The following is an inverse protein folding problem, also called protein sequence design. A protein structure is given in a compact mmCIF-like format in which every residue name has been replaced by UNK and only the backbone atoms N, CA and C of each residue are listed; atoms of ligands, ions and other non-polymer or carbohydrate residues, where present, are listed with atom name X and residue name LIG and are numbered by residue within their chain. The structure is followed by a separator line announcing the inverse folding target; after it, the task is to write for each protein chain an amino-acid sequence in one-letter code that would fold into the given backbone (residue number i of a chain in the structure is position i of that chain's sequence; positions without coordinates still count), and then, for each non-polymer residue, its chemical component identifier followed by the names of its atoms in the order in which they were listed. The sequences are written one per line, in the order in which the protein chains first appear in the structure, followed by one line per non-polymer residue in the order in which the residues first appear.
data_IF_916863874999
#
_entry.id   IF_916863874999
#
_cell.length_a   1.000
_cell.length_b   1.000
_cell.length_c   1.000
_cell.angle_alpha   90.00
_cell.angle_beta   90.00
_cell.angle_gamma   90.00
#
_symmetry.space_group_name_H-M   'P 1'
#
loop_
_entity.id
_entity.type
_entity.pdbx_description
1 polymer ?
#
# COMPACT_ATOMS: atom_id res chain seq x y z
N UNK A 1 -32.15 -21.90 14.77
CA UNK A 1 -32.66 -22.05 13.30
C UNK A 1 -33.17 -20.85 12.59
N UNK A 2 -32.08 -21.05 11.17
CA UNK A 2 -32.22 -20.34 9.88
C UNK A 2 -31.11 -19.00 10.20
N UNK A 3 -30.52 -19.15 9.69
CA UNK A 3 -29.25 -17.98 9.05
C UNK A 3 -29.94 -17.25 8.38
N UNK A 4 -29.69 -15.41 8.30
CA UNK A 4 -29.53 -14.63 7.32
C UNK A 4 -28.40 -14.02 6.48
N UNK A 5 -28.04 -14.97 5.44
CA UNK A 5 -26.74 -15.21 4.80
C UNK A 5 -27.48 -13.71 3.66
N UNK A 6 -26.75 -12.50 3.65
CA UNK A 6 -27.00 -11.64 2.61
C UNK A 6 -25.83 -11.36 1.35
N UNK A 7 -26.49 -12.12 0.28
CA UNK A 7 -25.51 -12.19 -0.82
C UNK A 7 -26.01 -10.87 -1.47
N UNK A 8 -25.54 -10.17 -2.54
CA UNK A 8 -25.57 -9.22 -3.17
C UNK A 8 -24.41 -9.37 -4.27
N UNK A 9 -24.58 -9.85 -5.39
CA UNK A 9 -23.90 -9.72 -6.71
C UNK A 9 -25.70 -9.56 -7.34
N UNK A 10 -25.25 -8.57 -9.00
CA UNK A 10 -26.09 -8.68 -9.75
C UNK A 10 -25.26 -7.28 -10.79
N UNK A 11 -25.04 -7.46 -11.62
CA UNK A 11 -25.93 -7.97 -13.13
C UNK A 11 -24.99 -8.08 -14.09
N UNK A 12 -25.74 -9.85 -14.69
CA UNK A 12 -25.06 -10.24 -15.86
C UNK A 12 -26.42 -10.03 -16.83
N UNK A 13 -26.21 -8.69 -17.90
CA UNK A 13 -27.04 -9.26 -18.90
C UNK A 13 -27.31 -9.77 -20.07
N UNK A 14 -27.92 -10.92 -20.42
CA UNK A 14 -28.18 -11.71 -20.81
C UNK A 14 -28.41 -12.11 -22.40
N UNK A 15 -28.04 -13.54 -22.66
CA UNK A 15 -29.07 -14.11 -24.14
C UNK A 15 -28.51 -13.81 -25.46
N UNK A 16 -27.97 -14.95 -25.79
CA UNK A 16 -27.51 -15.46 -27.83
C UNK A 16 -27.81 -16.56 -27.85
N UNK A 17 -28.22 -17.54 -27.80
CA UNK A 17 -28.75 -19.07 -28.37
C UNK A 17 -28.31 -19.47 -29.41
N UNK A 18 -27.52 -21.02 -28.88
CA UNK A 18 -27.75 -22.50 -29.22
C UNK A 18 -27.74 -23.07 -30.61
N UNK A 19 -27.35 -24.18 -30.53
CA UNK A 19 -27.35 -25.09 -31.16
C UNK A 19 -26.00 -25.26 -31.99
N UNK A 20 -25.28 -26.62 -31.66
CA UNK A 20 -25.56 -28.23 -32.53
C UNK A 20 -25.20 -28.79 -34.06
N UNK A 21 -24.34 -29.52 -33.61
CA UNK A 21 -24.18 -30.55 -34.27
C UNK A 21 -23.15 -30.80 -35.76
N UNK A 22 -22.56 -31.24 -35.69
CA UNK A 22 -22.22 -32.47 -36.32
C UNK A 22 -21.80 -32.31 -37.92
N UNK A 23 -20.63 -32.97 -38.99
CA UNK A 23 -20.38 -33.90 -39.78
C UNK A 23 -19.25 -34.11 -39.95
N UNK A 24 -18.30 -34.76 -39.25
CA UNK A 24 -17.38 -35.92 -39.95
C UNK A 24 -16.67 -35.58 -41.63
N UNK A 25 -15.35 -35.94 -40.99
CA UNK A 25 -14.48 -36.89 -42.16
C UNK A 25 -14.20 -36.45 -43.10
N UNK A 26 -13.15 -36.07 -43.87
CA UNK A 26 -12.68 -36.43 -44.92
C UNK A 26 -11.04 -36.67 -44.89
N UNK A 27 -10.37 -37.43 -44.81
CA UNK A 27 -8.96 -37.49 -45.66
C UNK A 27 -8.56 -37.32 -47.03
N UNK A 28 -7.74 -37.09 -47.57
CA UNK A 28 -6.79 -37.43 -48.46
C UNK A 28 -6.20 -36.70 -49.37
N UNK A 29 -4.47 -36.61 -49.60
CA UNK A 29 -3.57 -36.16 -50.44
C UNK A 29 -3.43 -34.75 -50.21
N UNK A 30 -2.01 -35.24 -50.45
CA UNK A 30 -0.85 -34.75 -50.82
C UNK A 30 -1.14 -33.43 -51.56
N UNK A 31 0.26 -32.93 -51.75
CA UNK A 31 1.24 -31.86 -52.77
C UNK A 31 0.64 -30.47 -53.07
N UNK A 32 1.53 -29.38 -52.36
CA UNK A 32 2.15 -28.69 -53.55
C UNK A 32 2.73 -27.25 -52.72
N UNK A 33 4.21 -27.30 -52.58
CA UNK A 33 5.08 -25.87 -52.84
C UNK A 33 4.68 -25.04 -52.45
N UNK A 34 5.52 -23.58 -51.76
CA UNK A 34 5.60 -22.58 -51.64
C UNK A 34 4.87 -21.09 -51.22
N UNK A 35 5.33 -20.17 -50.75
CA UNK A 35 6.45 -20.08 -49.90
C UNK A 35 6.59 -19.38 -48.71
N UNK A 36 7.80 -19.43 -48.27
CA UNK A 36 7.85 -18.92 -46.52
C UNK A 36 7.88 -17.45 -47.00
N UNK A 37 6.77 -16.76 -46.45
CA UNK A 37 6.88 -14.96 -46.25
C UNK A 37 5.26 -15.07 -45.23
N UNK A 38 6.09 -14.28 -43.95
CA UNK A 38 5.14 -13.87 -43.10
C UNK A 38 5.01 -14.26 -41.85
N UNK A 39 6.57 -15.10 -41.33
CA UNK A 39 6.96 -15.18 -39.99
C UNK A 39 8.28 -14.41 -39.61
N UNK A 40 7.90 -12.74 -40.12
CA UNK A 40 9.33 -12.05 -39.53
C UNK A 40 8.15 -10.77 -38.80
N UNK A 41 8.49 -10.39 -37.59
CA UNK A 41 8.41 -9.07 -36.77
C UNK A 41 7.09 -9.02 -36.76
N UNK A 42 6.62 -9.74 -35.44
CA UNK A 42 5.64 -9.20 -34.15
C UNK A 42 6.48 -9.55 -32.86
N UNK A 43 8.24 -9.45 -32.97
CA UNK A 43 8.57 -9.32 -31.55
C UNK A 43 9.33 -8.06 -31.84
N UNK A 44 9.63 -7.37 -30.74
CA UNK A 44 9.92 -5.95 -30.78
C UNK A 44 8.92 -5.28 -31.38
N UNK A 45 8.27 -3.83 -30.48
CA UNK A 45 8.63 -3.31 -28.81
C UNK A 45 7.23 -3.52 -28.75
N UNK A 46 7.10 -4.37 -27.31
CA UNK A 46 6.08 -3.88 -26.69
C UNK A 46 6.41 -2.61 -25.80
N UNK A 47 5.68 -1.14 -26.68
CA UNK A 47 5.72 -0.14 -25.69
C UNK A 47 5.75 -0.02 -24.56
N UNK A 48 7.04 0.20 -23.96
CA UNK A 48 6.90 0.75 -22.35
C UNK A 48 5.84 0.91 -21.93
N UNK A 49 4.87 -0.02 -21.06
CA UNK A 49 3.46 0.73 -20.92
C UNK A 49 3.54 1.65 -19.87
N UNK A 50 3.43 2.76 -19.72
CA UNK A 50 3.91 4.01 -19.32
C UNK A 50 3.48 3.56 -18.01
N UNK A 51 4.82 3.69 -17.38
CA UNK A 51 4.28 3.30 -15.65
C UNK A 51 4.68 4.51 -15.27
N UNK A 52 3.51 5.01 -14.27
CA UNK A 52 3.19 6.21 -13.83
C UNK A 52 4.71 6.79 -12.99
N UNK A 53 4.79 7.74 -13.00
CA UNK A 53 5.79 8.35 -12.89
C UNK A 53 5.81 8.20 -11.41
N UNK A 54 6.39 7.85 -10.32
CA UNK A 54 6.25 7.24 -9.12
C UNK A 54 6.91 8.58 -8.23
N UNK A 55 6.41 8.57 -6.91
CA UNK A 55 7.33 9.27 -6.09
C UNK A 55 8.13 8.75 -5.40
N UNK A 56 9.78 9.33 -4.84
CA UNK A 56 10.42 8.52 -4.31
C UNK A 56 10.61 7.52 -3.49
N UNK A 57 9.34 7.54 -2.41
CA UNK A 57 9.08 6.80 -1.65
C UNK A 57 8.32 6.12 -1.99
N UNK A 58 7.99 5.66 -3.37
CA UNK A 58 7.43 4.27 -3.66
C UNK A 58 5.79 4.59 -4.02
N UNK A 59 5.17 3.52 -4.00
CA UNK A 59 3.42 2.87 -4.26
C UNK A 59 3.64 2.10 -3.33
N UNK A 60 2.42 1.77 -2.23
CA UNK A 60 2.33 1.26 -1.58
C UNK A 60 0.45 1.17 -2.36
N UNK A 61 -0.14 -0.21 -2.70
CA UNK A 61 -1.36 -0.39 -2.73
C UNK A 61 -2.14 -1.38 -1.69
N UNK A 62 -3.03 -1.65 -1.12
CA UNK A 62 -3.88 -3.01 -0.40
C UNK A 62 -4.89 -2.67 -0.57
N UNK A 63 -5.49 -4.19 -0.76
CA UNK A 63 -6.66 -4.37 -1.15
C UNK A 63 -7.28 -5.55 0.34
N UNK A 64 -7.94 -5.58 1.06
CA UNK A 64 -8.33 -6.63 1.82
C UNK A 64 -9.94 -7.52 2.05
N UNK A 65 -10.04 -8.29 2.28
CA UNK A 65 -11.27 -8.96 2.17
C UNK A 65 -11.44 -10.01 3.34
N UNK A 66 -12.33 -10.01 3.89
CA UNK A 66 -12.82 -10.74 5.32
C UNK A 66 -13.93 -11.82 4.81
N UNK A 67 -13.81 -12.47 5.47
CA UNK A 67 -14.77 -14.40 5.59
C UNK A 67 -14.55 -15.37 6.11
N UNK A 68 -14.98 -15.35 7.58
CA UNK A 68 -15.08 -16.99 8.07
C UNK A 68 -14.05 -16.18 8.75
N UNK A 69 -13.87 -15.28 9.62
CA UNK A 69 -12.91 -14.77 10.98
C UNK A 69 -11.31 -14.65 10.47
N UNK A 70 -11.16 -14.88 8.99
CA UNK A 70 -10.39 -14.29 8.57
C UNK A 70 -9.97 -13.35 7.15
N UNK A 71 -8.88 -12.73 7.35
CA UNK A 71 -8.72 -11.46 6.51
C UNK A 71 -7.88 -12.07 5.20
N UNK A 72 -7.80 -12.10 4.41
CA UNK A 72 -7.06 -11.92 2.97
C UNK A 72 -6.90 -10.48 2.67
N UNK A 73 -5.45 -9.90 2.44
CA UNK A 73 -5.11 -8.86 2.46
C UNK A 73 -3.75 -9.08 1.00
N UNK A 74 -4.26 -8.49 -0.02
CA UNK A 74 -3.27 -8.42 -1.21
C UNK A 74 -2.70 -6.99 -0.63
N UNK A 75 -1.06 -6.87 -1.20
CA UNK A 75 -0.32 -5.85 -1.13
C UNK A 75 0.27 -5.61 -2.34
N UNK A 76 0.44 -4.94 -2.76
CA UNK A 76 0.79 -4.73 -4.39
C UNK A 76 1.93 -3.21 -3.53
N UNK A 77 3.30 -3.56 -4.22
CA UNK A 77 4.42 -2.45 -3.83
C UNK A 77 5.31 -2.39 -4.71
N UNK A 78 5.20 -1.16 -5.07
CA UNK A 78 6.25 -0.80 -6.25
C UNK A 78 7.60 0.96 -5.84
N UNK A 79 8.17 0.76 -6.88
CA UNK A 79 9.59 1.70 -6.63
C UNK A 79 10.29 1.91 -8.05
N UNK A 80 10.69 3.05 -8.19
CA UNK A 80 11.21 3.56 -9.41
C UNK A 80 12.42 3.80 -9.49
N UNK A 81 13.27 3.48 -10.49
CA UNK A 81 14.99 3.85 -10.78
C UNK A 81 15.68 2.66 -11.39
N UNK A 82 16.78 2.74 -11.29
CA UNK A 82 17.21 1.58 -11.87
C UNK A 82 17.30 0.21 -12.00
N UNK A 83 17.34 -0.36 -12.93
CA UNK A 83 16.49 -1.59 -13.22
C UNK A 83 17.79 -2.74 -12.40
N UNK A 84 17.81 -3.00 -11.56
CA UNK A 84 18.94 -4.10 -10.40
C UNK A 84 17.73 -5.27 -10.16
N UNK A 85 18.54 -6.38 -10.02
CA UNK A 85 17.64 -7.03 -9.48
C UNK A 85 17.79 -7.37 -8.02
N UNK A 86 16.69 -7.00 -7.52
CA UNK A 86 16.59 -7.47 -5.91
C UNK A 86 16.23 -8.89 -5.58
N UNK A 87 17.25 -8.61 -4.20
CA UNK A 87 16.85 -9.67 -3.31
C UNK A 87 17.36 -9.32 -1.85
N UNK A 88 16.41 -10.15 -0.83
CA UNK A 88 15.88 -9.53 0.34
C UNK A 88 16.63 -10.84 1.28
N UNK A 89 17.31 -9.92 2.16
CA UNK A 89 17.75 -10.71 3.26
C UNK A 89 16.59 -11.32 4.09
N UNK A 90 17.39 -12.07 4.75
CA UNK A 90 16.47 -13.00 5.70
C UNK A 90 15.80 -11.81 6.99
N UNK A 91 14.31 -12.32 6.94
CA UNK A 91 13.89 -11.21 7.88
C UNK A 91 14.19 -11.53 9.05
N UNK A 92 14.30 -10.03 10.08
CA UNK A 92 14.47 -9.77 11.16
C UNK A 92 12.75 -9.31 11.60
N UNK A 93 12.67 -9.93 12.65
CA UNK A 93 11.59 -10.01 13.93
C UNK A 93 11.75 -8.80 14.91
N UNK A 94 10.83 -8.14 14.98
CA UNK A 94 11.21 -7.18 16.00
C UNK A 94 10.69 -7.35 17.03
N UNK A 95 11.10 -6.54 18.41
CA UNK A 95 10.74 -6.73 19.51
C UNK A 95 8.86 -7.05 19.92
N UNK A 96 8.53 -6.09 18.90
CA UNK A 96 6.93 -6.27 18.59
C UNK A 96 6.84 -6.95 17.23
N UNK A 97 6.36 -8.66 17.83
CA UNK A 97 6.11 -9.45 16.38
C UNK A 97 5.10 -9.36 15.82
N UNK A 98 4.56 -7.97 15.65
CA UNK A 98 4.12 -7.86 14.57
C UNK A 98 4.45 -7.11 12.87
N UNK A 99 5.51 -6.70 13.30
CA UNK A 99 6.42 -6.34 12.70
C UNK A 99 7.54 -6.59 12.41
N UNK A 100 8.50 -7.12 11.03
CA UNK A 100 9.09 -7.70 10.58
C UNK A 100 9.76 -6.86 9.24
N UNK A 101 11.35 -6.76 9.40
CA UNK A 101 11.69 -5.72 8.38
C UNK A 101 12.96 -6.94 7.67
N UNK A 102 12.78 -6.66 6.17
CA UNK A 102 13.59 -7.38 5.47
C UNK A 102 14.37 -6.00 4.17
N UNK A 103 15.73 -6.22 4.71
CA UNK A 103 16.71 -5.41 4.12
C UNK A 103 17.11 -6.22 2.69
N UNK A 104 16.71 -5.48 1.45
CA UNK A 104 17.70 -5.67 0.18
C UNK A 104 19.32 -6.16 0.58
N UNK A 105 19.72 -7.01 -0.25
CA UNK A 105 21.23 -7.27 -0.27
C UNK A 105 22.03 -6.44 -0.32
N UNK A 106 23.14 -5.80 0.74
CA UNK A 106 23.91 -4.73 0.15
C UNK A 106 23.09 -3.65 0.93
N UNK A 107 22.50 -3.60 1.37
CA UNK A 107 21.86 -2.44 2.43
C UNK A 107 22.49 -2.76 3.95
N UNK A 108 23.66 -2.65 4.38
CA UNK A 108 24.37 -2.20 6.11
C UNK A 108 23.59 -1.12 6.81
N UNK A 109 22.50 -2.03 7.43
CA UNK A 109 21.70 -0.93 8.03
C UNK A 109 20.81 -1.97 9.06
N UNK A 110 21.21 -1.47 10.83
CA UNK A 110 20.61 -1.91 11.41
C UNK A 110 18.93 -1.80 12.15
N UNK A 111 18.02 -2.51 12.08
CA UNK A 111 16.47 -2.83 12.43
C UNK A 111 16.04 -2.66 13.15
N UNK A 112 17.06 -2.04 13.97
CA UNK A 112 16.61 -1.71 15.75
C UNK A 112 15.67 -0.45 15.58
N UNK A 113 16.11 0.44 15.24
CA UNK A 113 15.77 2.26 14.76
C UNK A 113 14.45 1.67 14.08
N UNK A 114 13.90 1.42 12.84
CA UNK A 114 13.21 0.79 11.59
C UNK A 114 12.39 0.33 12.53
N UNK A 115 12.44 -0.80 13.57
CA UNK A 115 11.63 -1.56 14.15
C UNK A 115 10.92 -0.70 15.29
N UNK A 116 11.70 -0.08 16.02
CA UNK A 116 10.87 1.34 16.81
C UNK A 116 10.05 1.83 16.72
N UNK A 117 10.69 2.47 15.94
CA UNK A 117 9.54 3.56 14.37
C UNK A 117 8.40 3.10 14.04
N UNK A 118 8.87 2.06 13.06
CA UNK A 118 7.22 1.16 12.80
C UNK A 118 6.11 0.74 13.54
N UNK A 119 7.16 0.00 15.14
CA UNK A 119 6.12 -0.20 16.64
C UNK A 119 5.53 0.63 17.17
N UNK A 120 5.65 1.88 16.95
CA UNK A 120 4.70 2.89 17.70
C UNK A 120 4.30 4.08 16.76
N UNK A 121 4.49 3.77 15.57
CA UNK A 121 3.49 4.32 14.92
C UNK A 121 2.63 2.86 14.77
N UNK A 122 2.31 1.99 14.35
CA UNK A 122 1.52 1.06 14.07
C UNK A 122 1.06 1.12 15.39
N UNK A 123 1.15 1.02 17.00
CA UNK A 123 0.63 1.08 18.20
C UNK A 123 -0.35 2.16 18.33
N UNK A 124 0.25 3.37 17.94
CA UNK A 124 -1.05 4.70 17.80
C UNK A 124 -2.18 4.29 17.19
N UNK A 125 -1.88 3.19 15.63
CA UNK A 125 -3.45 2.93 14.68
C UNK A 125 -4.00 1.80 15.57
N UNK A 126 -3.51 0.61 15.79
CA UNK A 126 -3.89 -0.14 17.13
C UNK A 126 -4.61 0.61 18.12
N UNK A 127 -4.35 1.45 18.61
CA UNK A 127 -4.87 2.17 19.62
C UNK A 127 -6.23 2.49 19.32
N UNK A 128 -6.17 3.16 18.34
CA UNK A 128 -7.45 3.92 18.06
C UNK A 128 -8.60 3.24 16.89
N UNK A 129 -8.43 1.83 16.09
CA UNK A 129 -9.10 1.19 15.37
C UNK A 129 -9.54 0.37 16.63
N UNK A 130 -9.17 0.18 17.56
CA UNK A 130 -9.04 -1.33 18.72
C UNK A 130 -8.54 -2.58 17.58
N UNK A 131 -8.08 -2.92 16.64
CA UNK A 131 -7.19 -4.03 16.25
C UNK A 131 -5.65 -3.99 16.64
N UNK A 132 -5.80 -5.40 17.39
CA UNK A 132 -4.79 -5.76 18.15
C UNK A 132 -3.57 -6.40 17.10
N UNK A 133 -4.37 -6.88 16.17
CA UNK A 133 -3.83 -7.86 15.07
C UNK A 133 -3.01 -7.57 13.56
N UNK A 134 -3.53 -6.45 13.77
CA UNK A 134 -2.40 -6.00 12.50
C UNK A 134 -1.21 -6.32 12.40
N UNK A 135 -0.58 -7.10 11.50
CA UNK A 135 1.05 -7.33 11.20
C UNK A 135 1.43 -6.72 9.86
N UNK A 136 2.84 -6.43 9.97
CA UNK A 136 3.40 -5.97 8.94
C UNK A 136 4.72 -6.04 8.65
N UNK A 137 5.02 -6.78 7.35
CA UNK A 137 6.12 -6.70 6.81
C UNK A 137 6.87 -5.29 6.29
N UNK A 138 8.07 -4.66 6.63
CA UNK A 138 8.87 -3.85 5.78
C UNK A 138 9.84 -4.48 5.04
N UNK A 139 9.72 -4.09 3.46
CA UNK A 139 10.84 -4.13 2.71
C UNK A 139 11.54 -2.81 2.61
N UNK A 140 12.82 -2.74 2.84
CA UNK A 140 14.04 -2.19 2.56
C UNK A 140 14.48 -2.08 1.92
N UNK A 141 14.38 -1.37 0.92
CA UNK A 141 15.11 -0.81 -0.32
C UNK A 141 16.05 0.31 -1.04
N UNK A 142 16.74 -0.10 -1.47
CA UNK A 142 18.16 0.86 -1.88
C UNK A 142 16.90 2.43 -2.59
N UNK A 143 17.42 3.98 -2.36
CA UNK A 143 16.48 4.54 -3.24
C UNK A 143 16.77 4.63 -4.62
N UNK A 144 15.82 4.84 -5.97
CA UNK A 144 15.96 4.96 -7.32
C UNK A 144 15.99 3.67 -7.63
N UNK A 145 15.52 2.59 -7.31
CA UNK A 145 15.88 1.48 -7.82
C UNK A 145 14.09 0.78 -8.22
N UNK A 146 14.33 0.13 -9.41
CA UNK A 146 12.93 -0.25 -10.14
C UNK A 146 13.42 -2.04 -9.44
N UNK A 147 11.33 -1.69 -8.61
CA UNK A 147 11.28 -2.92 -7.90
C UNK A 147 9.55 -2.36 -7.89
N UNK A 148 9.23 -3.91 -8.24
CA UNK A 148 7.08 -4.45 -8.55
C UNK A 148 7.06 -5.65 -8.21
N UNK A 149 6.05 -5.96 -6.90
CA UNK A 149 6.14 -7.05 -6.21
C UNK A 149 4.03 -6.98 -5.64
N UNK A 150 3.66 -8.44 -5.87
CA UNK A 150 2.50 -8.55 -5.20
C UNK A 150 2.57 -9.65 -4.28
N UNK A 151 1.69 -9.47 -2.89
CA UNK A 151 1.81 -10.59 -1.61
C UNK A 151 0.65 -10.41 -1.40
N UNK A 152 0.27 -12.24 -1.36
CA UNK A 152 -0.95 -11.95 -1.00
C UNK A 152 -0.89 -12.67 0.95
N UNK A 153 -1.26 -12.42 1.37
CA UNK A 153 -0.88 -12.66 3.09
C UNK A 153 -2.87 -13.25 3.53
N UNK A 154 -2.94 -14.37 3.81
CA UNK A 154 -3.74 -14.99 5.32
C UNK A 154 -3.84 -14.84 6.41
N UNK A 155 -4.80 -14.27 7.62
CA UNK A 155 -4.34 -14.35 8.65
C UNK A 155 -5.85 -14.18 9.63
N UNK A 156 -5.66 -14.28 11.07
CA UNK A 156 -6.91 -13.59 11.77
C UNK A 156 -6.82 -11.68 11.57
N UNK A 157 -6.02 -11.66 11.40
CA UNK A 157 -5.96 -10.03 11.61
C UNK A 157 -5.51 -9.65 9.49
N UNK A 158 -5.14 -8.34 9.32
CA UNK A 158 -4.59 -7.86 7.94
C UNK A 158 -3.19 -7.98 8.17
N UNK A 159 -2.69 -8.50 7.47
CA UNK A 159 -1.38 -8.32 6.52
C UNK A 159 -0.35 -7.68 5.61
N UNK A 160 -0.29 -6.67 5.95
CA UNK A 160 0.43 -5.85 4.88
C UNK A 160 1.93 -6.39 4.90
N UNK A 161 2.18 -6.04 3.40
CA UNK A 161 3.61 -6.33 3.12
C UNK A 161 3.76 -4.75 2.43
N UNK A 162 4.47 -3.88 2.68
CA UNK A 162 4.99 -2.14 2.66
C UNK A 162 6.43 -2.33 2.14
N UNK A 163 6.71 -1.39 1.00
CA UNK A 163 7.79 -0.97 0.76
C UNK A 163 8.14 0.20 1.15
N UNK A 164 9.43 0.36 1.33
CA UNK A 164 9.98 1.45 2.30
C UNK A 164 11.70 1.97 1.23
N UNK A 165 11.77 2.80 0.38
CA UNK A 165 12.91 3.33 0.05
C UNK A 165 13.72 4.21 0.55
N UNK A 166 15.15 3.43 1.10
CA UNK A 166 16.21 4.40 2.00
C UNK A 166 16.22 5.93 1.03
N UNK A 167 15.71 7.04 2.23
CA UNK A 167 15.67 8.70 1.44
C UNK A 167 17.50 8.53 1.75
N UNK A 168 17.49 10.24 1.79
CA UNK A 168 18.75 10.84 1.27
C UNK A 168 19.25 10.81 2.97
N UNK A 169 18.51 11.25 3.57
CA UNK A 169 18.84 11.11 5.20
C UNK A 169 18.44 9.71 5.94
N UNK A 170 18.90 9.60 7.35
CA UNK A 170 18.08 8.66 7.78
C UNK A 170 17.33 9.10 8.41
N UNK A 171 16.93 10.50 9.20
CA UNK A 171 15.60 10.93 9.62
C UNK A 171 14.39 11.01 8.70
N UNK A 172 14.79 11.60 7.16
CA UNK A 172 13.72 11.18 5.80
C UNK A 172 13.16 9.82 6.02
N UNK A 173 14.05 8.54 5.86
CA UNK A 173 13.76 7.47 6.13
C UNK A 173 12.79 6.82 7.26
N UNK A 174 13.25 7.07 8.20
CA UNK A 174 12.29 7.29 9.76
C UNK A 174 10.86 7.81 9.50
N UNK A 175 10.89 9.11 8.72
CA UNK A 175 9.93 9.29 9.05
C UNK A 175 8.74 9.12 7.65
N UNK A 176 9.15 8.72 6.91
CA UNK A 176 8.69 7.93 5.20
C UNK A 176 7.86 6.21 6.29
N UNK A 177 9.03 5.97 6.97
CA UNK A 177 8.60 4.51 7.73
C UNK A 177 7.27 4.86 8.78
N UNK A 178 7.06 5.74 9.55
CA UNK A 178 6.51 6.29 10.62
C UNK A 178 5.23 6.49 9.92
N UNK A 179 4.71 7.24 8.80
CA UNK A 179 4.47 7.57 8.07
C UNK A 179 3.74 6.44 7.58
N UNK A 180 4.52 5.48 6.01
CA UNK A 180 3.86 4.82 5.80
C UNK A 180 3.12 3.52 6.68
N UNK A 181 3.43 3.57 7.81
CA UNK A 181 3.18 2.60 8.82
C UNK A 181 2.06 2.44 9.15
N UNK A 182 1.54 3.97 9.65
CA UNK A 182 0.58 5.00 10.21
C UNK A 182 -0.62 4.71 9.58
N UNK A 183 -0.06 5.64 7.53
CA UNK A 183 -1.20 5.50 6.60
C UNK A 183 -1.83 4.18 6.11
N UNK A 184 -0.86 2.99 6.29
CA UNK A 184 -1.30 2.05 5.82
C UNK A 184 -2.05 1.22 6.61
N UNK A 185 -1.67 1.34 7.85
CA UNK A 185 -2.25 0.97 8.82
C UNK A 185 -3.79 1.45 9.43
N UNK A 186 -3.75 2.11 8.92
CA UNK A 186 -5.30 3.17 9.37
C UNK A 186 -5.94 2.63 8.61
N UNK A 187 -5.71 2.57 7.09
CA UNK A 187 -6.83 1.49 5.90
C UNK A 187 -7.31 0.23 6.47
N UNK A 188 -6.10 -0.33 7.26
CA UNK A 188 -6.85 -1.68 7.24
C UNK A 188 -7.00 -1.99 8.92
N UNK A 189 -6.74 -0.89 9.93
CA UNK A 189 -7.20 -0.73 10.98
C UNK A 189 -8.36 -0.81 10.75
N UNK A 190 -9.14 0.16 9.95
CA UNK A 190 -10.71 0.88 9.95
C UNK A 190 -10.93 -0.21 9.57
N UNK A 191 -10.78 -0.78 8.07
CA UNK A 191 -11.35 -1.70 7.75
C UNK A 191 -11.84 -2.83 8.30
N UNK A 192 -10.99 -3.47 8.99
CA UNK A 192 -10.89 -4.76 10.62
C UNK A 192 -11.87 -3.95 11.45
N UNK A 193 -11.63 -2.98 12.13
CA UNK A 193 -12.71 -2.37 13.17
C UNK A 193 -14.39 -2.37 12.29
N UNK A 194 -14.55 -2.68 10.93
CA UNK A 194 -16.08 -2.54 10.39
C UNK A 194 -16.07 -1.43 9.80
N UNK A 195 -15.68 -0.03 9.66
CA UNK A 195 -15.92 1.08 9.15
C UNK A 195 -15.05 1.33 7.90
N UNK A 196 -15.82 0.50 6.69
CA UNK A 196 -14.90 0.08 5.20
C UNK A 196 -15.04 1.64 4.86
N UNK A 197 -16.20 3.30 5.11
CA UNK A 197 -15.88 3.99 4.95
C UNK A 197 -15.00 5.12 5.01
N UNK A 198 -14.55 4.69 6.31
CA UNK A 198 -13.60 5.59 6.96
C UNK A 198 -12.04 5.29 6.14
N UNK A 199 -11.55 3.62 6.23
CA UNK A 199 -11.19 3.12 5.56
C UNK A 199 -10.56 3.42 4.23
N UNK A 200 -11.50 3.65 3.25
CA UNK A 200 -11.70 4.40 1.94
C UNK A 200 -10.99 5.80 1.97
N UNK A 201 -11.25 6.33 3.07
CA UNK A 201 -10.57 8.29 3.19
C UNK A 201 -8.94 8.17 3.30
N UNK A 202 -8.70 8.41 1.93
CA UNK A 202 -7.50 8.84 1.72
C UNK A 202 -7.00 10.15 2.76
N UNK A 203 -7.55 11.50 2.88
CA UNK A 203 -7.23 12.33 3.10
C UNK A 203 -7.03 12.07 4.47
N UNK A 204 -7.68 11.36 5.61
CA UNK A 204 -7.64 10.91 6.68
C UNK A 204 -6.48 10.28 7.11
N UNK A 205 -6.49 9.10 6.01
CA UNK A 205 -4.88 8.06 6.19
C UNK A 205 -3.75 9.07 5.91
N UNK A 206 -3.37 10.46 5.26
CA UNK A 206 -2.42 10.94 5.60
C UNK A 206 -2.36 11.62 6.84
N UNK A 207 -3.41 12.06 7.22
CA UNK A 207 -3.24 13.16 8.33
C UNK A 207 -2.88 11.95 9.37
N UNK A 208 -3.24 10.30 9.66
CA UNK A 208 -2.67 9.76 10.38
C UNK A 208 -1.21 9.46 10.10
N UNK A 209 -0.74 8.98 9.33
CA UNK A 209 0.69 9.14 8.68
C UNK A 209 1.43 10.37 9.17
N UNK A 210 0.81 11.48 9.52
CA UNK A 210 1.55 12.53 10.38
C UNK A 210 1.24 12.23 11.91
N UNK A 211 0.55 11.89 11.94
CA UNK A 211 0.76 11.51 13.38
C UNK A 211 1.34 10.35 14.39
N UNK A 212 1.59 9.33 13.09
CA UNK A 212 2.48 8.55 13.19
C UNK A 212 3.95 8.90 13.87
N UNK A 213 4.78 9.43 12.43
CA UNK A 213 5.70 10.78 12.43
C UNK A 213 5.42 11.21 13.94
N UNK A 214 4.51 12.11 14.80
CA UNK A 214 4.39 12.57 15.51
C UNK A 214 4.74 12.23 16.88
N UNK A 215 4.10 10.74 17.18
CA UNK A 215 4.41 10.05 18.07
C UNK A 215 5.64 8.78 18.53
N UNK A 216 6.05 8.55 16.84
CA UNK A 216 7.62 7.76 16.78
C UNK A 216 8.96 8.46 16.77
N UNK A 217 8.62 9.47 15.93
CA UNK A 217 9.43 10.95 15.76
C UNK A 217 9.73 11.39 16.54
N UNK A 218 8.62 12.27 17.51
CA UNK A 218 7.97 13.47 18.47
C UNK A 218 8.42 14.54 17.71
N UNK A 219 8.29 14.21 16.48
CA UNK A 219 8.25 15.60 15.42
C UNK A 219 7.94 15.56 13.67
N UNK A 220 7.11 16.42 13.35
CA UNK A 220 7.29 16.30 11.94
C UNK A 220 8.24 17.29 11.05
N UNK A 221 8.91 17.05 10.16
CA UNK A 221 10.20 17.64 8.81
C UNK A 221 9.15 18.63 8.12
N UNK A 222 9.12 19.76 7.43
CA UNK A 222 8.77 20.26 6.41
C UNK A 222 8.72 19.28 5.36
N UNK A 223 9.89 19.06 5.11
CA UNK A 223 10.75 18.50 4.14
C UNK A 223 9.87 17.03 4.25
N UNK A 224 9.10 16.55 5.18
CA UNK A 224 8.78 14.83 5.42
C UNK A 224 7.10 15.08 5.14
N UNK A 225 6.55 16.04 4.92
CA UNK A 225 5.37 15.89 4.34
C UNK A 225 5.08 15.27 2.95
N UNK A 226 3.55 14.54 2.97
CA UNK A 226 3.39 14.01 2.03
C UNK A 226 3.25 15.09 0.87
N UNK A 227 3.12 14.46 -0.21
CA UNK A 227 3.22 14.90 -1.28
C UNK A 227 3.79 15.47 -2.27
N UNK A 228 4.16 14.37 -3.63
CA UNK A 228 4.50 14.63 -5.01
C UNK A 228 2.84 14.10 -5.47
N UNK A 229 2.78 14.95 -6.55
CA UNK A 229 2.12 14.29 -7.50
C UNK A 229 2.28 13.01 -7.86
N UNK A 230 2.01 12.00 -8.55
CA UNK A 230 1.65 10.74 -9.16
C UNK A 230 0.91 10.82 -10.72
N UNK A 231 1.49 11.35 -11.69
CA UNK A 231 1.10 11.02 -12.93
C UNK A 231 0.53 9.92 -13.48
N UNK A 232 -0.85 9.62 -13.11
CA UNK A 232 -1.04 8.22 -13.24
C UNK A 232 -2.59 8.18 -13.50
N UNK A 233 -2.60 7.12 -14.77
CA UNK A 233 -4.44 6.66 -14.94
C UNK A 233 -4.63 5.78 -14.23
N UNK A 234 -3.98 5.69 -12.84
CA UNK A 234 -5.03 4.74 -11.92
C UNK A 234 -5.94 5.46 -11.02
N UNK A 235 -7.56 5.89 -11.02
CA UNK A 235 -7.76 6.45 -10.08
C UNK A 235 -7.74 6.61 -8.38
N UNK A 236 -7.20 5.34 -8.16
CA UNK A 236 -6.63 5.22 -6.69
C UNK A 236 -5.48 6.10 -6.23
N UNK A 237 -4.51 6.21 -7.62
CA UNK A 237 -3.11 6.91 -7.10
C UNK A 237 -3.40 8.51 -7.02
N UNK A 238 -4.13 9.02 -8.05
CA UNK A 238 -4.94 10.44 -8.66
C UNK A 238 -5.30 10.78 -7.23
N UNK A 239 -6.29 9.83 -6.62
CA UNK A 239 -7.23 10.07 -5.38
C UNK A 239 -6.28 10.76 -4.65
N UNK A 240 -5.22 9.24 -4.50
CA UNK A 240 -4.24 9.61 -2.88
C UNK A 240 -3.44 10.81 -3.12
N UNK A 241 -2.66 10.92 -3.91
CA UNK A 241 -2.11 12.18 -4.62
C UNK A 241 -2.42 13.53 -4.39
N UNK A 242 -3.73 13.51 -4.89
CA UNK A 242 -4.39 14.79 -4.28
C UNK A 242 -5.22 15.08 -2.81
N UNK A 243 -5.47 13.72 -2.40
CA UNK A 243 -5.56 14.02 -0.82
C UNK A 243 -3.70 14.54 -0.06
N UNK A 244 -2.87 13.51 -0.46
CA UNK A 244 -1.78 14.17 0.21
C UNK A 244 -1.50 15.43 -0.40
N UNK A 245 -1.48 15.99 -1.20
CA UNK A 245 -1.19 17.54 -1.78
C UNK A 245 -1.65 18.42 -0.97
N UNK A 246 -3.46 17.97 -0.45
CA UNK A 246 -4.43 19.01 -0.04
C UNK A 246 -4.21 18.69 1.61
N UNK A 247 -3.05 17.84 2.30
CA UNK A 247 -2.89 17.60 3.73
C UNK A 247 -1.61 18.59 3.81
N UNK A 248 -0.35 18.23 2.98
CA UNK A 248 0.68 19.13 2.71
C UNK A 248 0.39 20.59 2.83
N UNK A 249 -1.12 21.26 2.13
CA UNK A 249 -0.85 22.95 2.18
C UNK A 249 -1.43 22.86 3.51
N UNK A 250 -2.60 22.20 4.23
CA UNK A 250 -3.42 22.60 5.09
C UNK A 250 -1.82 22.50 6.67
N UNK A 251 -0.87 21.54 6.47
CA UNK A 251 -0.23 21.64 7.77
C UNK A 251 1.17 22.16 7.26
N UNK A 252 1.11 22.71 6.21
CA UNK A 252 2.53 23.75 5.91
C UNK A 252 2.27 25.06 6.96
N UNK A 253 1.30 25.22 6.61
CA UNK A 253 0.70 26.42 7.14
C UNK A 253 0.85 26.54 8.70
N UNK A 254 0.93 25.47 9.08
CA UNK A 254 0.60 24.92 10.59
C UNK A 254 2.61 25.05 11.25
N UNK A 255 3.36 25.14 10.47
CA UNK A 255 5.06 24.85 10.92
C UNK A 255 5.15 26.39 10.95
N UNK A 256 5.12 27.02 10.64
CA UNK A 256 5.82 28.37 10.59
C UNK A 256 7.10 28.67 9.87
N UNK A 257 7.59 27.56 9.35
CA UNK A 257 9.32 27.57 8.78
C UNK A 257 10.21 26.57 9.83
N UNK A 258 9.70 26.08 11.23
CA UNK A 258 10.20 25.23 12.29
C UNK A 258 9.34 23.96 11.99
N UNK A 259 10.12 22.88 12.11
CA UNK A 259 9.83 21.29 12.82
C UNK A 259 8.34 21.42 13.99
N UNK A 260 7.05 20.67 13.51
CA UNK A 260 6.32 20.76 14.29
C UNK A 260 6.43 19.84 15.23
N UNK A 261 6.97 20.30 16.23
CA UNK A 261 7.12 18.94 17.40
C UNK A 261 6.17 18.32 18.24
N UNK A 262 5.97 17.76 18.48
CA UNK A 262 5.13 16.77 19.64
C UNK A 262 4.22 17.79 20.87
N UNK A 263 4.87 18.57 21.55
CA UNK A 263 4.97 19.18 22.70
C UNK A 263 4.36 20.75 21.70
N UNK A 264 4.25 20.55 20.38
CA UNK A 264 4.15 22.24 20.38
C UNK A 264 2.67 22.17 20.24
N UNK A 265 1.43 23.02 19.74
CA UNK A 265 0.38 23.48 19.91
C UNK A 265 0.26 22.95 18.55
N UNK A 266 0.31 23.06 17.52
CA UNK A 266 0.13 22.90 16.63
C UNK A 266 0.12 20.93 16.29
N UNK A 267 1.27 20.12 17.39
CA UNK A 267 1.50 18.80 17.30
C UNK A 267 0.18 18.61 18.06
N UNK A 268 0.06 19.03 19.32
CA UNK A 268 -0.91 18.52 20.06
C UNK A 268 -2.61 18.88 19.42
N UNK A 269 -2.78 20.03 18.45
CA UNK A 269 -3.69 20.28 17.57
C UNK A 269 -4.07 18.87 16.81
N UNK A 270 -3.05 18.47 15.97
CA UNK A 270 -2.82 17.44 15.38
C UNK A 270 -2.96 16.22 15.69
N UNK A 271 -2.57 16.06 17.21
CA UNK A 271 -2.71 14.72 17.49
C UNK A 271 -4.28 13.96 18.26
N UNK A 272 -4.92 15.46 18.53
CA UNK A 272 -5.92 15.56 19.38
C UNK A 272 -7.35 15.22 17.80
N UNK A 273 -7.18 15.85 16.90
CA UNK A 273 -7.86 15.04 15.37
C UNK A 273 -8.00 13.99 14.69
N UNK A 274 -6.37 13.53 15.25
CA UNK A 274 -6.24 12.00 14.51
C UNK A 274 -6.86 11.61 15.82
N UNK A 275 -7.28 11.55 17.10
CA UNK A 275 -7.51 10.93 18.10
C UNK A 275 -9.14 11.04 18.25
N UNK A 276 -9.64 12.21 17.53
CA UNK A 276 -11.43 12.39 17.15
C UNK A 276 -11.62 11.53 16.13
N UNK A 277 -10.85 11.04 15.42
CA UNK A 277 -10.85 10.10 14.11
C UNK A 277 -11.01 8.76 14.80
N UNK A 278 -12.57 8.08 15.29
CA UNK A 278 -12.16 6.87 15.64
C UNK A 278 -13.38 5.91 14.70
N UNK A 279 -13.25 4.36 14.62
CA UNK A 279 -14.25 3.92 13.54
C UNK A 279 -15.84 4.22 14.57
N UNK A 280 -16.56 3.52 13.87
CA UNK A 280 -18.25 4.52 13.91
C UNK A 280 -18.02 2.80 14.77
N UNK A 281 -18.30 2.93 16.43
CA UNK A 281 -19.03 2.04 17.44
C UNK A 281 -19.87 0.66 16.47
N UNK A 282 -19.17 -0.29 16.42
CA UNK A 282 -20.09 -1.55 16.36
C UNK A 282 -20.95 -1.68 16.57
N UNK A 283 -22.31 -1.96 15.43
CA UNK A 283 -23.62 -1.62 15.89
C UNK A 283 -23.53 -3.27 16.58
N UNK A 284 -23.72 -3.12 18.24
CA UNK A 284 -24.35 -4.30 18.51
C UNK A 284 -25.49 -5.32 17.53
#
# INVERSE_FOLDING_TARGET
MTKHVRTMALALVDSGARLQRRFRACGWMRLLTFPCLLIGSFCTQAVAANVPRMSVEGMNKHSVITGIGLFLTRSQVATQGAVQPMHFQRRSVCSDRRIKVAFAKGLERTPEQICRVASEALAFVSAQSHVQNIAITLLVVPSRVDYQATFYRMGRGPKLVLIAPVLQTEEATLANIADLVAHEGFHVGMFAAGDVSLAGNEYVAYHYGLCGQLVALGHVEPSALPGFGVASDDPHLVDSSQSAERVRDEVLGAFGGLPMTRESAAGQALLAQCRAIAPASPKQ
#
